data_IF_396160688639
#
_entry.id   IF_396160688639
#
_cell.length_a   1.000
_cell.length_b   1.000
_cell.length_c   1.000
_cell.angle_alpha   90.00
_cell.angle_beta   90.00
_cell.angle_gamma   90.00
#
_symmetry.space_group_name_H-M   'P 1'
#
loop_
_entity.id
_entity.type
_entity.pdbx_description
1 polymer ?
#
# COMPACT_ATOMS: atom_id res chain seq x y z
N UNK A 1 2.23 -10.69 -0.41
CA UNK A 1 1.41 -9.52 0.63
C UNK A 1 2.50 -9.56 1.80
N UNK A 2 3.16 -10.40 2.35
CA UNK A 2 3.99 -9.46 3.54
C UNK A 2 4.78 -8.58 3.81
N UNK A 3 5.57 -8.32 2.14
CA UNK A 3 5.93 -6.93 2.33
C UNK A 3 5.04 -5.92 2.15
N UNK A 4 4.05 -5.83 1.87
CA UNK A 4 2.61 -4.77 1.88
C UNK A 4 2.46 -4.88 3.35
N UNK A 5 2.28 -5.56 4.45
CA UNK A 5 1.69 -5.16 5.54
C UNK A 5 2.83 -5.02 6.51
N UNK A 6 4.47 -5.38 5.76
CA UNK A 6 5.56 -4.90 6.77
C UNK A 6 5.05 -3.31 6.05
N UNK A 7 4.86 -2.79 5.02
CA UNK A 7 5.17 -1.32 4.94
C UNK A 7 4.24 -0.51 5.45
N UNK A 8 2.88 -1.10 5.50
CA UNK A 8 1.56 -0.66 6.23
C UNK A 8 1.70 -0.35 7.61
N UNK A 9 2.43 -1.68 8.28
CA UNK A 9 2.68 -1.24 9.76
C UNK A 9 4.11 0.01 9.71
N UNK A 10 4.46 -0.23 9.41
CA UNK A 10 5.95 1.38 9.14
C UNK A 10 5.24 2.53 8.86
N UNK A 11 4.83 2.73 7.67
CA UNK A 11 3.64 4.00 7.37
C UNK A 11 2.82 4.31 8.50
N UNK A 12 2.00 3.12 8.90
CA UNK A 12 1.50 3.53 10.48
C UNK A 12 1.78 3.55 11.58
N UNK A 13 3.00 3.53 12.48
CA UNK A 13 3.95 3.91 12.81
C UNK A 13 4.83 5.18 12.53
N UNK A 14 4.89 5.29 11.42
CA UNK A 14 5.90 6.61 10.83
C UNK A 14 4.63 8.00 11.28
N UNK A 15 3.13 7.73 10.29
CA UNK A 15 2.00 8.47 10.36
C UNK A 15 1.75 8.91 11.91
N UNK A 16 1.69 7.81 13.20
CA UNK A 16 1.73 8.13 14.32
C UNK A 16 2.58 9.03 15.78
N UNK A 17 3.78 9.09 15.01
CA UNK A 17 4.79 9.72 15.38
C UNK A 17 5.55 11.04 15.16
N UNK A 18 5.15 11.12 13.87
CA UNK A 18 5.18 12.80 13.08
C UNK A 18 4.06 13.40 12.85
N UNK A 19 3.13 12.70 13.03
CA UNK A 19 1.72 13.62 12.59
C UNK A 19 1.00 13.71 14.18
N UNK A 20 0.05 14.85 13.69
CA UNK A 20 -1.30 15.26 14.88
C UNK A 20 -2.29 14.29 14.92
N UNK A 21 -3.12 13.82 15.80
CA UNK A 21 -4.27 12.59 16.25
C UNK A 21 -5.03 12.98 15.24
N UNK A 22 -5.32 13.89 14.47
CA UNK A 22 -6.51 14.12 13.22
C UNK A 22 -6.03 13.46 12.08
N UNK A 23 -4.45 13.31 11.79
CA UNK A 23 -3.68 12.60 10.66
C UNK A 23 -3.93 11.50 10.87
N UNK A 24 -3.45 10.88 11.81
CA UNK A 24 -3.79 9.74 12.36
C UNK A 24 -4.83 8.82 12.10
N UNK A 25 -5.69 9.55 12.63
CA UNK A 25 -7.24 8.92 12.49
C UNK A 25 -7.67 8.93 11.77
N UNK A 26 -7.48 9.96 10.01
CA UNK A 26 -7.82 9.95 8.97
C UNK A 26 -7.05 8.86 8.58
N UNK A 27 -6.03 8.47 8.81
CA UNK A 27 -5.00 7.50 7.67
C UNK A 27 -5.34 6.28 8.34
N UNK A 28 -5.97 6.15 9.58
CA UNK A 28 -6.22 4.95 9.83
C UNK A 28 -7.75 4.48 9.26
N UNK A 29 -8.55 5.57 8.90
CA UNK A 29 -9.96 5.72 8.62
C UNK A 29 -9.99 5.24 7.08
N UNK A 30 -9.15 5.82 5.92
CA UNK A 30 -8.95 6.12 4.71
C UNK A 30 -7.83 5.66 4.28
N UNK A 31 -6.94 5.36 5.32
CA UNK A 31 -5.40 5.26 4.19
C UNK A 31 -5.19 3.61 4.51
N UNK A 32 -6.01 2.77 4.53
CA UNK A 32 -5.74 1.36 4.46
C UNK A 32 -6.53 1.27 3.23
N UNK A 33 -7.79 1.62 2.84
CA UNK A 33 -8.08 1.55 1.54
C UNK A 33 -7.30 2.28 0.51
N UNK A 34 -6.68 3.16 0.68
CA UNK A 34 -5.84 3.81 -0.48
C UNK A 34 -4.50 3.37 -1.06
N UNK A 35 -3.90 2.74 0.24
CA UNK A 35 -2.96 1.66 0.05
C UNK A 35 -3.90 0.15 -0.28
N UNK A 36 -4.85 -0.24 -0.19
CA UNK A 36 -4.87 -1.12 -0.93
C UNK A 36 -5.15 -1.29 -2.49
N UNK A 37 -5.93 0.08 -2.80
CA UNK A 37 -6.15 0.46 -4.46
C UNK A 37 -4.56 0.59 -5.03
N UNK A 38 -3.71 0.82 -4.08
CA UNK A 38 -1.67 1.27 -4.70
C UNK A 38 -1.47 -0.09 -4.87
N UNK A 39 -1.39 -1.26 -3.79
CA UNK A 39 -1.33 -2.33 -3.96
C UNK A 39 -1.49 -3.01 -4.91
N UNK A 40 -2.76 -3.29 -5.00
CA UNK A 40 -4.18 -4.09 -6.13
C UNK A 40 -3.25 -3.46 -7.85
N UNK A 41 -3.31 -2.20 -7.90
CA UNK A 41 -2.54 -0.99 -9.28
C UNK A 41 -0.93 -1.85 -9.35
N UNK A 42 -0.35 -1.54 -8.10
CA UNK A 42 1.19 -2.12 -8.21
C UNK A 42 1.31 -3.41 -8.65
N UNK A 43 0.55 -4.46 -7.91
CA UNK A 43 -0.09 -6.08 -8.87
C UNK A 43 0.14 -6.04 -9.93
N UNK A 44 -1.26 -5.42 -10.76
CA UNK A 44 -1.82 -5.37 -11.82
C UNK A 44 -0.69 -4.98 -12.93
N UNK A 45 -0.12 -4.07 -12.58
CA UNK A 45 1.17 -3.34 -13.53
C UNK A 45 2.51 -4.56 -13.64
N UNK A 46 2.51 -5.26 -12.15
CA UNK A 46 3.75 -6.29 -11.99
C UNK A 46 3.30 -7.58 -12.52
N UNK A 47 1.95 -7.59 -12.82
CA UNK A 47 1.67 -9.27 -13.45
C UNK A 47 1.64 -8.59 -15.22
N UNK A 48 1.13 -7.68 -15.70
CA UNK A 48 0.89 -7.23 -16.55
C UNK A 48 2.42 -7.40 -17.42
N UNK A 49 3.25 -6.53 -16.77
CA UNK A 49 4.89 -6.61 -17.27
C UNK A 49 5.23 -8.22 -17.45
N UNK A 50 5.24 -8.81 -16.12
CA UNK A 50 5.03 -10.31 -16.32
C UNK A 50 4.73 -11.61 -17.56
N UNK A 51 2.84 -10.87 -17.86
CA UNK A 51 2.12 -11.61 -18.62
C UNK A 51 2.83 -11.61 -20.40
N UNK A 52 4.14 -10.55 -20.85
CA UNK A 52 4.14 -9.49 -22.01
C UNK A 52 5.70 -10.79 -22.28
N UNK A 53 5.71 -11.99 -21.86
CA UNK A 53 6.87 -13.13 -22.10
C UNK A 53 6.42 -14.70 -22.34
N UNK A 54 4.81 -14.86 -22.75
CA UNK A 54 4.43 -15.88 -23.12
C UNK A 54 3.78 -16.04 -24.83
N UNK A 55 4.43 -14.93 -25.96
CA UNK A 55 3.76 -15.07 -26.93
C UNK A 55 5.14 -15.30 -28.08
N UNK A 56 5.95 -16.65 -27.27
CA UNK A 56 6.78 -16.62 -28.64
C UNK A 56 6.20 -18.10 -29.47
#
# INVERSE_FOLDING_TARGET
WAAFFFFMGVLNLYVAYTFSEDVWVNFKLFGGIGLLILFIIAQGLWLSRHMEGDEA
#
